data_IF_921457207421
#
_entry.id   IF_921457207421
#
_cell.length_a   1.000
_cell.length_b   1.000
_cell.length_c   1.000
_cell.angle_alpha   90.00
_cell.angle_beta   90.00
_cell.angle_gamma   90.00
#
_symmetry.space_group_name_H-M   'P 1'
#
loop_
_entity.id
_entity.type
_entity.pdbx_description
1 polymer ?
#
# COMPACT_ATOMS: atom_id res chain seq x y z
N UNK A 1 2.12 4.23 18.00
CA UNK A 1 1.84 3.06 16.94
C UNK A 1 3.05 2.59 16.56
N UNK A 2 3.21 1.13 16.08
CA UNK A 2 4.22 0.90 15.69
C UNK A 2 3.94 0.10 14.09
N UNK A 3 4.48 0.63 13.23
CA UNK A 3 5.14 -0.29 12.14
C UNK A 3 5.96 -1.01 12.01
N UNK A 4 6.16 -2.05 11.60
CA UNK A 4 7.00 -2.95 11.80
C UNK A 4 7.73 -3.69 10.60
N UNK A 5 8.62 -4.05 10.24
CA UNK A 5 8.94 -4.52 8.92
C UNK A 5 7.87 -5.61 8.22
N UNK A 6 7.63 -6.07 9.22
CA UNK A 6 6.36 -7.29 8.72
C UNK A 6 4.77 -6.40 8.30
N UNK A 7 4.98 -5.57 8.52
CA UNK A 7 4.05 -4.02 8.02
C UNK A 7 4.13 -3.28 6.42
N UNK A 8 5.83 -3.14 6.44
CA UNK A 8 6.16 -3.09 5.40
C UNK A 8 6.20 -4.61 4.07
N UNK A 9 6.65 -5.21 4.18
CA UNK A 9 6.35 -5.98 3.63
C UNK A 9 5.25 -7.02 3.30
N UNK A 10 3.95 -6.58 3.92
CA UNK A 10 2.20 -6.74 3.70
C UNK A 10 2.05 -5.72 2.85
N UNK A 11 2.48 -4.70 2.65
CA UNK A 11 2.43 -3.76 2.34
C UNK A 11 2.12 -3.39 0.93
N UNK A 12 3.98 -3.62 0.86
CA UNK A 12 4.49 -4.25 -0.34
C UNK A 12 4.52 -5.26 -1.45
N UNK A 13 3.65 -6.26 -0.53
CA UNK A 13 2.84 -7.22 -1.30
C UNK A 13 1.46 -6.92 -1.63
N UNK A 14 1.31 -5.53 -0.85
CA UNK A 14 -0.30 -5.35 -0.96
C UNK A 14 -0.56 -4.57 -2.87
N UNK A 15 0.36 -4.14 -3.08
CA UNK A 15 0.58 -3.26 -4.30
C UNK A 15 0.19 -4.29 -5.63
N UNK A 16 0.29 -4.87 -5.42
CA UNK A 16 0.44 -6.20 -6.63
C UNK A 16 -1.00 -6.86 -6.51
N UNK A 17 -1.76 -6.69 -5.63
CA UNK A 17 -3.14 -6.71 -6.07
C UNK A 17 -4.67 -5.45 -6.74
N UNK A 18 -3.60 -4.45 -7.03
CA UNK A 18 -3.97 -3.47 -7.42
C UNK A 18 -4.20 -3.85 -8.88
N UNK A 19 -3.14 -4.62 -9.98
CA UNK A 19 -3.84 -5.09 -10.94
C UNK A 19 -4.67 -5.44 -11.70
N UNK A 20 -5.65 -5.21 -12.10
CA UNK A 20 -7.04 -5.91 -12.00
C UNK A 20 -6.94 -7.18 -13.18
N UNK A 21 -5.47 -7.19 -14.18
CA UNK A 21 -5.58 -8.30 -15.19
C UNK A 21 -4.62 -9.20 -14.51
N UNK A 22 -4.79 -9.27 -13.20
CA UNK A 22 -3.79 -10.19 -12.50
C UNK A 22 -4.42 -11.13 -11.11
N UNK A 23 -5.55 -9.82 -10.36
CA UNK A 23 -6.69 -10.64 -9.28
C UNK A 23 -7.79 -10.20 -9.71
N UNK A 24 -8.95 -11.12 -9.22
CA UNK A 24 -10.44 -11.07 -9.31
C UNK A 24 -10.87 -9.85 -8.70
N UNK A 25 -10.70 -9.51 -7.95
CA UNK A 25 -10.99 -8.25 -6.84
C UNK A 25 -9.98 -7.38 -6.53
N UNK A 26 -9.71 -6.62 -7.15
CA UNK A 26 -8.16 -5.82 -7.43
C UNK A 26 -8.29 -4.52 -5.98
N UNK A 27 -7.20 -4.47 -5.02
CA UNK A 27 -7.35 -3.33 -4.34
C UNK A 27 -7.33 -1.91 -5.64
N UNK A 28 -8.51 -0.85 -4.38
CA UNK A 28 -8.98 -0.04 -4.78
C UNK A 28 -9.14 1.17 -3.94
N UNK A 29 -9.36 2.82 -3.80
CA UNK A 29 -8.68 3.65 -3.04
C UNK A 29 -10.51 2.96 -1.29
N UNK A 30 -9.93 3.83 -0.65
CA UNK A 30 -10.68 3.32 0.25
C UNK A 30 -10.80 1.76 0.85
N UNK A 31 -9.95 1.22 0.47
CA UNK A 31 -9.66 -0.54 0.72
C UNK A 31 -9.11 -0.34 1.97
N UNK A 32 -9.82 -1.34 3.21
CA UNK A 32 -8.90 -1.19 4.48
C UNK A 32 -8.71 -2.60 4.23
N UNK A 33 -7.53 -2.93 5.45
CA UNK A 33 -6.88 -4.11 5.42
C UNK A 33 -5.94 -3.80 6.81
N UNK A 34 -6.01 -5.50 7.51
CA UNK A 34 -5.14 -5.48 8.41
C UNK A 34 -4.00 -5.96 8.11
N UNK A 35 -2.92 -5.40 9.09
CA UNK A 35 -1.44 -6.20 9.21
C UNK A 35 -0.80 -6.32 10.50
N UNK A 36 -0.09 -7.61 10.83
CA UNK A 36 0.99 -7.54 12.04
C UNK A 36 0.19 -6.60 12.94
N UNK A 37 -1.55 -6.91 13.11
CA UNK A 37 -1.64 -5.88 14.10
C UNK A 37 -2.62 -4.67 13.91
N UNK A 38 -1.90 -4.05 12.91
CA UNK A 38 -2.24 -2.68 12.54
C UNK A 38 -3.45 -2.72 11.73
N UNK A 39 -4.25 -1.46 11.65
CA UNK A 39 -5.20 -1.67 10.63
C UNK A 39 -4.79 -0.54 9.45
N UNK A 40 -4.50 -0.55 8.21
CA UNK A 40 -4.10 0.41 6.98
C UNK A 40 -5.59 0.82 6.43
N UNK A 41 -5.71 1.82 5.45
CA UNK A 41 -6.52 2.49 4.24
C UNK A 41 -5.72 2.79 3.07
N UNK A 42 -6.07 2.01 1.92
CA UNK A 42 -5.63 2.85 0.88
C UNK A 42 -5.98 3.70 0.63
N UNK A 43 -5.07 4.95 0.20
CA UNK A 43 -5.51 6.48 -0.24
C UNK A 43 -5.78 6.23 -1.83
N UNK A 44 -5.09 6.17 -2.60
CA UNK A 44 -5.23 5.59 -3.99
C UNK A 44 -4.26 4.71 -4.34
N UNK A 45 -4.37 4.24 -5.74
CA UNK A 45 -4.04 3.33 -6.50
C UNK A 45 -3.72 3.59 -8.06
N UNK A 46 -2.67 3.26 -8.69
CA UNK A 46 -2.58 3.49 -10.17
C UNK A 46 -2.37 1.90 -10.61
N UNK A 47 -3.12 1.81 -11.58
CA UNK A 47 -3.41 0.08 -12.12
C UNK A 47 -2.57 0.39 -13.34
N UNK A 48 -1.61 0.67 -13.84
CA UNK A 48 -0.74 0.54 -14.83
C UNK A 48 -0.51 -0.67 -15.39
N UNK A 49 -1.63 -1.11 -16.42
CA UNK A 49 -1.38 -2.68 -17.49
C UNK A 49 -0.96 -2.80 -18.46
N UNK A 50 -0.35 -1.41 -19.09
CA UNK A 50 -0.12 -0.77 -20.31
C UNK A 50 1.71 -1.19 -19.98
N UNK A 51 2.35 -1.05 -18.86
CA UNK A 51 3.46 -1.27 -18.46
C UNK A 51 3.98 -2.18 -17.36
N UNK A 52 2.86 -2.79 -16.74
CA UNK A 52 3.00 -3.70 -15.63
C UNK A 52 3.22 -3.21 -14.38
N UNK A 53 3.49 -1.34 -14.43
CA UNK A 53 3.68 -1.03 -12.75
C UNK A 53 2.60 -0.62 -12.32
N UNK A 54 2.17 -0.69 -11.22
CA UNK A 54 1.48 -0.96 -9.90
C UNK A 54 2.22 0.40 -8.68
N UNK A 55 1.00 1.26 -8.36
CA UNK A 55 1.24 2.57 -7.55
C UNK A 55 0.16 1.99 -6.27
N UNK A 56 0.22 2.63 -5.39
CA UNK A 56 -0.38 2.30 -4.07
C UNK A 56 0.11 3.06 -2.65
N UNK A 57 -0.92 4.46 -2.43
CA UNK A 57 -0.71 5.05 -1.08
C UNK A 57 -1.26 4.81 -0.24
N UNK A 58 -1.13 4.32 0.66
CA UNK A 58 -1.32 3.76 2.13
C UNK A 58 -1.32 4.45 4.02
N UNK A 59 -1.84 4.61 4.11
CA UNK A 59 -2.10 4.85 5.59
C UNK A 59 -2.44 4.20 6.31
N UNK A 60 -1.59 4.36 7.87
CA UNK A 60 -2.12 3.37 9.55
C UNK A 60 -3.46 4.28 9.71
N UNK A 61 -4.48 3.70 10.21
CA UNK A 61 -5.57 4.26 11.31
C UNK A 61 -5.43 3.54 12.71
N UNK A 62 -5.24 5.00 12.75
CA UNK A 62 -4.78 4.91 14.46
C UNK A 62 -6.14 3.79 15.21
N UNK A 63 -5.49 2.87 15.92
CA UNK A 63 -6.30 2.01 16.91
C UNK A 63 -7.29 2.51 17.90
N UNK A 64 -6.94 3.19 18.60
CA UNK A 64 -7.35 4.32 19.68
C UNK A 64 -8.51 5.16 19.24
N UNK A 65 -8.03 5.79 18.39
CA UNK A 65 -9.08 6.72 17.76
C UNK A 65 -9.77 6.62 16.60
N UNK A 66 -9.61 5.97 15.75
CA UNK A 66 -10.46 5.04 14.50
C UNK A 66 -10.18 6.39 13.21
N UNK A 67 -9.12 7.23 13.65
CA UNK A 67 -8.52 8.00 12.83
C UNK A 67 -7.55 7.73 12.02
N UNK A 68 -8.01 8.70 10.79
CA UNK A 68 -6.44 8.02 10.22
C UNK A 68 -5.12 8.89 9.85
N UNK A 69 -4.01 8.33 10.10
CA UNK A 69 -2.77 8.97 10.77
C UNK A 69 -2.48 9.56 9.54
N UNK A 70 -2.28 10.32 9.09
CA UNK A 70 -1.60 10.93 8.08
C UNK A 70 -0.03 11.65 8.15
N UNK A 71 0.41 11.26 9.27
CA UNK A 71 1.79 11.46 9.99
C UNK A 71 2.59 10.60 9.58
N UNK A 72 2.23 9.57 9.15
CA UNK A 72 2.93 8.07 8.58
C UNK A 72 2.21 8.21 7.28
N UNK A 73 2.76 8.34 5.95
CA UNK A 73 2.46 7.73 4.77
C UNK A 73 3.46 7.05 3.97
N UNK A 74 2.44 6.35 3.16
CA UNK A 74 3.69 5.01 2.35
C UNK A 74 2.85 4.99 1.06
N UNK A 75 3.63 5.36 0.26
CA UNK A 75 3.67 5.11 -1.51
C UNK A 75 4.64 3.86 -1.82
N UNK A 76 3.99 2.99 -2.58
CA UNK A 76 4.66 1.69 -3.18
C UNK A 76 4.23 1.40 -4.09
N UNK A 77 5.29 1.53 -4.64
CA UNK A 77 5.18 1.03 -6.23
C UNK A 77 6.04 -0.31 -6.63
N UNK A 78 5.18 -0.86 -7.33
CA UNK A 78 5.64 -2.55 -8.00
C UNK A 78 5.33 -2.67 -9.26
N UNK A 79 6.67 -3.29 -10.17
CA UNK A 79 6.17 -3.99 -11.25
C UNK A 79 6.52 -5.45 -11.50
N UNK A 80 4.89 -5.69 -12.09
CA UNK A 80 4.58 -6.83 -12.72
C UNK A 80 4.81 -6.63 -14.58
N UNK A 81 6.04 -6.72 -15.00
CA UNK A 81 5.84 -7.29 -15.91
C UNK A 81 6.40 -8.53 -16.44
N UNK A 82 5.53 -9.04 -17.31
CA UNK A 82 5.62 -10.79 -17.76
C UNK A 82 5.80 -11.62 -16.63
N UNK A 83 6.53 -12.27 -17.08
CA UNK A 83 6.99 -14.01 -16.14
C UNK A 83 8.62 -13.27 -15.06
N UNK A 84 8.71 -12.21 -15.11
CA UNK A 84 9.79 -11.64 -14.37
C UNK A 84 9.76 -11.44 -13.02
N UNK A 85 10.79 -11.03 -12.41
CA UNK A 85 10.59 -11.17 -10.70
C UNK A 85 10.02 -9.25 -10.64
N UNK A 86 9.40 -9.60 -9.46
CA UNK A 86 8.56 -8.08 -8.91
C UNK A 86 9.86 -7.46 -8.59
N UNK A 87 10.04 -6.39 -8.94
CA UNK A 87 11.10 -5.30 -8.26
C UNK A 87 9.71 -4.05 -7.59
N UNK A 88 10.15 -3.40 -6.06
CA UNK A 88 9.04 -2.65 -5.40
C UNK A 88 10.20 -1.85 -4.92
N UNK A 89 9.29 -0.68 -4.67
CA UNK A 89 9.83 0.51 -4.03
C UNK A 89 9.26 0.60 -3.17
N UNK A 90 9.16 1.14 -1.77
CA UNK A 90 8.10 1.90 -0.84
C UNK A 90 8.96 2.70 -0.32
N UNK A 91 8.18 3.99 -0.23
CA UNK A 91 8.80 5.44 0.36
C UNK A 91 8.21 6.19 1.65
N UNK A 92 8.83 5.75 2.64
CA UNK A 92 7.40 6.46 4.06
C UNK A 92 8.01 7.87 4.40
N UNK A 93 6.89 8.85 4.16
CA UNK A 93 6.86 10.02 4.29
C UNK A 93 6.44 10.55 5.51
N UNK A 94 7.11 11.37 6.48
CA UNK A 94 6.36 11.63 7.72
C UNK A 94 6.19 13.13 7.31
N UNK A 95 5.06 13.27 7.81
CA UNK A 95 4.32 14.59 7.58
C UNK A 95 4.69 15.43 8.93
N UNK A 96 5.63 16.68 8.71
CA UNK A 96 5.85 17.50 9.74
C UNK A 96 4.52 18.12 9.83
N UNK A 97 3.46 17.79 11.05
CA UNK A 97 2.12 19.04 11.52
C UNK A 97 3.43 19.62 12.06
N UNK A 98 3.31 20.76 11.54
CA UNK A 98 3.96 22.27 12.35
C UNK A 98 2.82 22.65 13.43
#
# INVERSE_FOLDING_TARGET
MKITDKNYNDIVDGVYNVDAGKVKRPWRDDKIFKSNGQTFRVLKTEDNTSNGMQAMEVVPINKVTGQVDHRHKYDVIGNVVGNEKKKLFMLYYKAIIG
#
